data_IF_366095499182
#
_entry.id   IF_366095499182
#
_cell.length_a   1.000
_cell.length_b   1.000
_cell.length_c   1.000
_cell.angle_alpha   90.00
_cell.angle_beta   90.00
_cell.angle_gamma   90.00
#
_symmetry.space_group_name_H-M   'P 1'
#
loop_
_entity.id
_entity.type
_entity.pdbx_description
1 polymer ?
#
# COMPACT_ATOMS: atom_id res chain seq x y z
N UNK A 1 -10.95 -13.06 17.34
CA UNK A 1 -11.63 -12.44 15.99
C UNK A 1 -10.46 -11.50 15.08
N UNK A 2 -9.71 -11.56 14.08
CA UNK A 2 -8.12 -10.61 13.58
C UNK A 2 -9.10 -9.56 13.11
N UNK A 3 -8.89 -8.75 13.78
CA UNK A 3 -8.86 -7.14 13.37
C UNK A 3 -7.99 -6.33 11.78
N UNK A 4 -8.58 -6.42 11.07
CA UNK A 4 -6.67 -5.83 9.89
C UNK A 4 -6.73 -4.74 10.38
N UNK A 5 -5.33 -4.01 10.82
CA UNK A 5 -5.28 -3.12 10.78
C UNK A 5 -5.56 -2.45 9.54
N UNK A 6 -5.73 -0.35 9.81
CA UNK A 6 -5.57 0.15 8.76
C UNK A 6 -3.89 0.71 8.73
N UNK A 7 -3.54 0.51 7.38
CA UNK A 7 -1.99 1.32 7.22
C UNK A 7 -2.76 2.37 6.85
N UNK A 8 -2.00 3.38 6.84
CA UNK A 8 -1.72 4.73 5.94
C UNK A 8 -0.31 4.74 4.80
N UNK A 9 -0.74 5.48 3.48
CA UNK A 9 0.39 5.91 2.16
C UNK A 9 1.88 6.03 2.97
N UNK A 10 1.92 6.61 4.36
CA UNK A 10 3.17 7.01 4.71
C UNK A 10 3.74 5.31 5.55
N UNK A 11 3.22 4.74 5.93
CA UNK A 11 3.55 3.75 6.26
C UNK A 11 3.85 2.59 5.06
N UNK A 12 2.96 2.25 4.20
CA UNK A 12 3.13 1.96 3.31
C UNK A 12 4.20 1.72 2.50
N UNK A 13 4.17 3.55 2.05
CA UNK A 13 5.64 3.76 1.38
C UNK A 13 6.99 2.87 2.09
N UNK A 14 6.81 3.22 3.42
CA UNK A 14 8.04 3.08 4.16
C UNK A 14 8.31 0.85 4.06
N UNK A 15 7.11 0.37 4.00
CA UNK A 15 7.58 -0.67 3.67
C UNK A 15 8.20 -1.25 2.82
N UNK A 16 7.72 -0.41 1.42
CA UNK A 16 7.99 -0.82 0.31
C UNK A 16 9.10 -0.22 -0.13
N UNK A 17 9.57 0.90 0.81
CA UNK A 17 11.25 1.50 0.29
C UNK A 17 10.89 2.42 -0.67
N UNK A 18 9.76 3.28 -1.11
CA UNK A 18 9.56 3.73 -2.09
C UNK A 18 9.60 4.98 -1.46
N UNK A 19 9.51 6.22 -2.62
CA UNK A 19 9.44 7.85 -2.34
C UNK A 19 7.94 7.42 -2.98
N UNK A 20 7.69 8.96 -2.48
CA UNK A 20 6.64 9.57 -2.46
C UNK A 20 5.93 9.21 -3.82
N UNK A 21 6.80 9.98 -5.13
CA UNK A 21 6.39 10.24 -6.41
C UNK A 21 6.04 8.57 -7.18
N UNK A 22 7.38 8.02 -6.96
CA UNK A 22 7.29 6.53 -7.02
C UNK A 22 6.18 5.47 -6.84
N UNK A 23 5.53 5.58 -5.30
CA UNK A 23 4.31 5.33 -4.80
C UNK A 23 3.18 5.51 -6.18
N UNK A 24 2.91 6.97 -5.92
CA UNK A 24 1.67 7.39 -6.26
C UNK A 24 1.52 6.79 -8.29
N UNK A 25 3.18 6.67 -8.82
CA UNK A 25 2.99 6.26 -9.96
C UNK A 25 2.58 4.75 -10.13
N UNK A 26 3.10 3.78 -9.02
CA UNK A 26 2.58 2.33 -9.11
C UNK A 26 1.16 2.65 -8.80
N UNK A 27 0.58 3.15 -8.21
CA UNK A 27 -0.57 3.27 -6.90
C UNK A 27 -1.21 3.48 -8.76
N UNK A 28 -1.17 4.59 -10.08
CA UNK A 28 -1.78 4.58 -10.96
C UNK A 28 -1.27 3.99 -12.20
N UNK A 29 -0.49 3.21 -11.93
CA UNK A 29 -0.56 2.20 -12.81
C UNK A 29 -0.97 0.54 -12.79
N UNK A 30 -1.56 0.94 -11.65
CA UNK A 30 -2.83 -0.52 -10.82
C UNK A 30 -1.16 -1.36 -10.41
N UNK A 31 -0.38 -1.27 -9.92
CA UNK A 31 0.55 -1.89 -8.96
C UNK A 31 0.23 -2.32 -7.90
N UNK A 32 -0.17 -1.37 -7.18
CA UNK A 32 -0.70 -1.05 -5.76
C UNK A 32 -2.08 -1.10 -5.64
N UNK A 33 -3.12 -1.85 -5.54
CA UNK A 33 -4.37 -1.93 -4.62
C UNK A 33 -5.02 -0.47 -4.40
N UNK A 34 -6.14 0.00 -4.77
CA UNK A 34 -6.51 0.87 -4.52
C UNK A 34 -6.91 0.90 -3.04
N UNK A 35 -6.89 1.87 -2.84
CA UNK A 35 -6.96 2.31 -1.15
C UNK A 35 -8.53 2.54 -0.31
N UNK A 36 -8.89 1.84 0.42
CA UNK A 36 -10.29 2.39 1.18
C UNK A 36 -10.36 3.43 1.36
N UNK A 37 -11.36 4.43 1.00
CA UNK A 37 -11.86 6.12 1.44
C UNK A 37 -13.06 6.33 1.92
N UNK A 38 -12.93 6.38 3.59
CA UNK A 38 -13.64 6.88 4.13
C UNK A 38 -14.45 8.35 3.74
N UNK A 39 -13.23 9.31 3.78
CA UNK A 39 -13.64 10.39 3.42
C UNK A 39 -12.43 11.06 2.63
N UNK A 40 -12.60 11.82 1.79
CA UNK A 40 -11.18 12.70 1.21
C UNK A 40 -9.83 12.80 1.94
N UNK A 41 -9.65 12.29 3.01
CA UNK A 41 -8.85 12.95 3.84
C UNK A 41 -8.06 11.18 4.52
N UNK A 42 -9.42 10.31 4.53
CA UNK A 42 -9.28 9.03 5.19
C UNK A 42 -9.25 8.23 4.17
N UNK A 43 -8.13 7.93 4.22
CA UNK A 43 -7.12 7.42 2.55
C UNK A 43 -6.30 6.08 3.57
N UNK A 44 -6.70 4.51 3.28
CA UNK A 44 -6.15 3.70 3.98
C UNK A 44 -5.44 2.38 2.92
N UNK A 45 -4.69 1.33 3.47
CA UNK A 45 -5.50 -0.16 3.17
C UNK A 45 -5.07 -0.74 4.15
N UNK A 46 -5.84 -2.03 4.39
CA UNK A 46 -5.93 -3.04 5.33
C UNK A 46 -4.16 -3.69 5.07
N UNK A 47 -4.16 -4.69 6.34
CA UNK A 47 -2.56 -5.03 6.83
C UNK A 47 -2.50 -6.26 5.57
N UNK A 48 -3.28 -6.43 5.66
CA UNK A 48 -3.39 -8.38 5.29
C UNK A 48 -3.10 -7.75 3.63
N UNK A 49 -3.82 -6.49 2.86
CA UNK A 49 -3.49 -6.34 1.36
C UNK A 49 -2.32 -5.64 1.47
N UNK A 50 -1.65 -4.77 2.35
CA UNK A 50 -0.14 -4.41 2.48
C UNK A 50 0.85 -5.49 2.46
N UNK A 51 0.06 -6.67 3.23
CA UNK A 51 1.30 -7.73 3.53
C UNK A 51 1.34 -8.32 2.06
N UNK A 52 0.80 -8.51 1.39
CA UNK A 52 0.46 -9.23 0.03
C UNK A 52 1.52 -8.16 -0.86
N UNK A 53 1.17 -7.26 -1.11
CA UNK A 53 2.13 -6.29 -1.75
C UNK A 53 3.52 -6.50 -1.48
N UNK A 54 3.50 -5.97 -0.19
CA UNK A 54 5.17 -6.18 0.23
C UNK A 54 5.95 -7.37 -0.41
N UNK A 55 4.95 -8.34 -0.12
CA UNK A 55 5.74 -10.25 -0.33
C UNK A 55 5.90 -9.87 -1.80
N UNK A 56 4.89 -9.55 -2.58
CA UNK A 56 4.97 -9.52 -4.13
C UNK A 56 6.07 -8.79 -4.50
N UNK A 57 6.26 -7.74 -3.70
CA UNK A 57 8.00 -6.92 -4.92
C UNK A 57 9.05 -7.44 -4.23
N UNK A 58 8.59 -7.83 -2.90
CA UNK A 58 10.29 -8.56 -2.04
C UNK A 58 10.78 -10.02 -3.31
N UNK A 59 9.79 -10.51 -3.72
CA UNK A 59 10.48 -11.64 -4.95
C UNK A 59 10.52 -11.31 -6.18
N UNK A 60 10.03 -10.10 -6.26
CA UNK A 60 10.06 -9.24 -7.73
C UNK A 60 11.52 -9.06 -8.27
N UNK A 61 12.31 -9.42 -8.86
CA UNK A 61 13.48 -8.72 -9.29
C UNK A 61 13.65 -8.29 -10.64
N UNK A 62 13.95 -6.90 -10.59
CA UNK A 62 14.03 -6.11 -11.22
C UNK A 62 15.52 -6.18 -12.34
#
# INVERSE_FOLDING_TARGET
MNIDRRVRAKEFMGLLAVDRTKFYTLLKKGHIPEPVRITEKDVFWYESVVKKEVEKFKYRRE
#
